data_IF_806697216499
#
_entry.id   IF_806697216499
#
_cell.length_a   1.000
_cell.length_b   1.000
_cell.length_c   1.000
_cell.angle_alpha   90.00
_cell.angle_beta   90.00
_cell.angle_gamma   90.00
#
_symmetry.space_group_name_H-M   'P 1'
#
loop_
_entity.id
_entity.type
_entity.pdbx_description
1 polymer ?
#
# COMPACT_ATOMS: atom_id res chain seq x y z
N UNK A 1 -17.65 -24.08 6.15
CA UNK A 1 -19.08 -23.23 6.18
C UNK A 1 -18.97 -21.50 5.28
N UNK A 2 -17.97 -21.20 6.17
CA UNK A 2 -18.08 -19.50 5.98
C UNK A 2 -17.53 -19.55 4.13
N UNK A 3 -16.58 -19.99 3.54
CA UNK A 3 -15.88 -19.75 2.22
C UNK A 3 -17.12 -20.06 0.88
N UNK A 4 -18.14 -21.34 1.79
CA UNK A 4 -19.30 -21.48 0.69
C UNK A 4 -20.46 -20.22 0.52
N UNK A 5 -20.26 -19.57 1.51
CA UNK A 5 -21.52 -18.49 1.97
C UNK A 5 -20.57 -17.26 1.18
N UNK A 6 -19.42 -16.67 1.55
CA UNK A 6 -19.28 -15.94 1.06
C UNK A 6 -19.05 -16.04 -0.97
N UNK A 7 -18.68 -17.26 -1.29
CA UNK A 7 -18.93 -17.38 -2.84
C UNK A 7 -19.94 -17.12 -3.54
N UNK A 8 -20.60 -17.53 -2.89
CA UNK A 8 -22.25 -17.47 -3.47
C UNK A 8 -22.75 -15.84 -3.35
N UNK A 9 -22.17 -15.16 -2.20
CA UNK A 9 -22.48 -13.55 -2.16
C UNK A 9 -22.13 -12.96 -3.23
N UNK A 10 -20.52 -13.40 -3.38
CA UNK A 10 -19.68 -12.90 -4.56
C UNK A 10 -20.48 -13.18 -5.94
N UNK A 11 -21.07 -13.99 -5.73
CA UNK A 11 -21.15 -14.53 -7.37
C UNK A 11 -22.54 -14.09 -7.91
N UNK A 12 -24.19 -13.76 -6.45
CA UNK A 12 -25.02 -12.47 -6.78
C UNK A 12 -24.93 -11.45 -6.57
N UNK A 13 -23.84 -10.39 -6.24
CA UNK A 13 -23.57 -9.42 -6.18
C UNK A 13 -22.99 -9.39 -7.91
N UNK A 14 -21.45 -10.08 -8.34
CA UNK A 14 -21.56 -9.90 -9.60
C UNK A 14 -22.54 -10.23 -10.46
N UNK A 15 -23.32 -10.83 -10.55
CA UNK A 15 -24.67 -11.42 -11.72
C UNK A 15 -25.47 -9.53 -11.70
N UNK A 16 -25.27 -9.22 -10.61
CA UNK A 16 -26.26 -7.93 -10.29
C UNK A 16 -25.44 -6.89 -10.94
N UNK A 17 -24.23 -6.58 -10.47
CA UNK A 17 -23.51 -5.56 -10.98
C UNK A 17 -23.46 -5.86 -12.76
N UNK A 18 -23.48 -7.23 -12.75
CA UNK A 18 -23.79 -7.51 -15.05
C UNK A 18 -24.79 -6.99 -14.95
N UNK A 19 -26.12 -6.77 -14.45
CA UNK A 19 -27.13 -7.11 -15.18
C UNK A 19 -27.33 -5.35 -15.29
N UNK A 20 -27.30 -4.64 -14.36
CA UNK A 20 -26.91 -3.55 -14.44
C UNK A 20 -25.94 -2.44 -14.96
N UNK A 21 -25.07 -3.53 -15.26
CA UNK A 21 -24.29 -2.64 -16.51
C UNK A 21 -25.03 -2.75 -17.72
N UNK A 22 -25.51 -3.73 -18.08
CA UNK A 22 -25.96 -3.66 -19.41
C UNK A 22 -27.17 -3.43 -19.49
N UNK A 23 -28.00 -2.98 -18.46
CA UNK A 23 -29.37 -2.01 -18.45
C UNK A 23 -28.69 -0.37 -18.45
N UNK A 24 -27.55 -0.26 -18.12
CA UNK A 24 -27.19 1.03 -18.23
C UNK A 24 -27.69 2.33 -17.02
N UNK A 25 -28.11 1.42 -15.59
CA UNK A 25 -28.58 1.46 -14.31
C UNK A 25 -27.70 2.34 -13.27
N UNK A 26 -26.85 3.54 -13.92
CA UNK A 26 -25.88 3.91 -13.67
C UNK A 26 -26.41 4.49 -11.76
N UNK A 27 -27.39 4.99 -11.27
CA UNK A 27 -27.52 5.29 -10.22
C UNK A 27 -27.77 4.11 -9.58
N UNK A 28 -28.54 2.68 -9.99
CA UNK A 28 -28.20 1.65 -8.77
C UNK A 28 -26.77 1.09 -8.33
N UNK A 29 -25.93 1.15 -9.55
CA UNK A 29 -24.70 0.93 -9.65
C UNK A 29 -23.91 1.85 -8.70
N UNK A 30 -23.98 2.92 -8.67
CA UNK A 30 -23.55 3.71 -7.68
C UNK A 30 -23.71 3.32 -5.90
N UNK A 31 -25.19 2.85 -6.24
CA UNK A 31 -25.38 2.76 -4.78
C UNK A 31 -25.05 1.33 -4.36
N UNK A 32 -25.02 0.19 -4.90
CA UNK A 32 -24.15 -0.75 -4.99
C UNK A 32 -23.01 -1.03 -4.39
N UNK A 33 -22.21 -0.12 -5.28
CA UNK A 33 -20.52 0.30 -5.39
C UNK A 33 -20.22 0.75 -4.12
N UNK A 34 -21.33 1.93 -3.38
CA UNK A 34 -20.94 2.42 -2.02
C UNK A 34 -21.36 1.62 -0.88
N UNK A 35 -21.82 0.72 -1.04
CA UNK A 35 -22.50 -0.02 0.20
C UNK A 35 -21.24 -1.31 -0.10
N UNK A 36 -20.59 -1.66 -1.10
CA UNK A 36 -19.56 -2.91 -1.24
C UNK A 36 -18.10 -2.44 -0.72
N UNK A 37 -17.64 -3.22 -0.24
CA UNK A 37 -15.84 -3.18 0.08
C UNK A 37 -14.95 -2.55 -1.05
N UNK A 38 -14.50 -1.96 -0.88
CA UNK A 38 -13.74 -1.76 -2.43
C UNK A 38 -12.93 -3.11 -2.52
N UNK A 39 -12.12 -3.44 -1.45
CA UNK A 39 -11.25 -5.18 -2.16
C UNK A 39 -12.41 -6.24 -2.85
N UNK A 40 -13.42 -6.32 -2.73
CA UNK A 40 -14.92 -7.29 -3.28
C UNK A 40 -15.12 -6.41 -5.23
N UNK A 41 -14.99 -5.44 -5.01
CA UNK A 41 -15.71 -4.54 -6.04
C UNK A 41 -13.93 -4.71 -7.03
N UNK A 42 -12.83 -4.64 -6.37
CA UNK A 42 -11.89 -5.00 -7.41
C UNK A 42 -11.71 -6.57 -7.71
N UNK A 43 -11.91 -6.81 -6.91
CA UNK A 43 -12.04 -8.66 -6.94
C UNK A 43 -12.95 -9.20 -8.01
N UNK A 44 -14.25 -8.24 -8.78
CA UNK A 44 -15.49 -8.32 -8.86
C UNK A 44 -15.00 -7.83 -10.67
N UNK A 45 -13.89 -6.85 -10.58
CA UNK A 45 -13.81 -5.97 -11.86
C UNK A 45 -12.70 -6.98 -12.58
N UNK A 46 -11.73 -7.68 -12.39
CA UNK A 46 -10.79 -9.15 -12.78
C UNK A 46 -11.85 -10.15 -13.63
N UNK A 47 -13.12 -9.85 -13.82
CA UNK A 47 -14.20 -10.94 -14.17
C UNK A 47 -14.76 -9.56 -15.05
N UNK A 48 -14.82 -8.68 -15.24
CA UNK A 48 -15.26 -7.28 -16.40
C UNK A 48 -14.20 -7.46 -17.55
N UNK A 49 -15.35 -7.14 -18.64
CA UNK A 49 -14.18 -6.30 -19.59
C UNK A 49 -14.15 -4.84 -19.93
N UNK A 50 -13.26 -4.50 -20.15
CA UNK A 50 -12.06 -3.36 -20.00
C UNK A 50 -13.30 -2.15 -19.69
N UNK A 51 -14.30 -2.05 -20.63
CA UNK A 51 -15.07 -1.13 -20.46
C UNK A 51 -16.00 -0.93 -19.18
N UNK A 52 -16.50 -2.39 -18.71
CA UNK A 52 -17.13 -2.23 -17.57
C UNK A 52 -15.95 -2.11 -16.29
N UNK A 53 -14.98 -2.24 -16.70
CA UNK A 53 -13.77 -1.77 -15.51
C UNK A 53 -13.75 -0.24 -15.34
N UNK A 54 -13.53 0.24 -16.53
CA UNK A 54 -13.78 1.88 -16.48
C UNK A 54 -14.84 2.48 -15.78
N UNK A 55 -16.16 1.99 -16.06
CA UNK A 55 -17.40 2.46 -15.37
C UNK A 55 -17.54 1.97 -14.56
N UNK A 56 -17.31 1.10 -13.85
CA UNK A 56 -17.37 0.75 -11.98
C UNK A 56 -16.04 1.53 -11.19
N UNK A 57 -14.96 1.86 -11.80
CA UNK A 57 -14.11 2.92 -11.45
C UNK A 57 -14.45 4.16 -11.15
N UNK A 58 -14.75 4.67 -12.32
CA UNK A 58 -15.51 5.63 -12.84
C UNK A 58 -16.85 6.56 -11.38
N UNK A 59 -17.32 5.30 -11.63
CA UNK A 59 -18.78 5.67 -10.74
C UNK A 59 -18.44 5.25 -9.07
N UNK A 60 -17.39 4.88 -8.19
CA UNK A 60 -16.86 4.69 -7.01
C UNK A 60 -16.59 6.03 -6.59
N UNK A 61 -17.71 5.89 -5.19
CA UNK A 61 -18.00 7.31 -4.77
C UNK A 61 -17.14 8.22 -4.37
N UNK A 62 -15.65 7.96 -3.73
CA UNK A 62 -15.25 8.81 -3.25
C UNK A 62 -14.10 8.71 -3.97
N UNK A 63 -12.49 9.50 -3.88
CA UNK A 63 -11.62 9.20 -3.88
C UNK A 63 -10.69 8.51 -3.30
N UNK A 64 -10.89 8.41 -1.72
CA UNK A 64 -10.32 7.46 -0.96
C UNK A 64 -10.99 5.82 -1.16
N UNK A 65 -11.87 6.18 -1.34
CA UNK A 65 -12.78 4.70 -2.32
C UNK A 65 -12.07 3.97 -3.47
N UNK A 66 -11.98 4.96 -4.16
CA UNK A 66 -10.81 4.53 -5.91
C UNK A 66 -9.15 4.26 -5.23
N UNK A 67 -8.80 4.75 -4.50
CA UNK A 67 -7.28 4.43 -3.89
C UNK A 67 -7.13 3.32 -3.21
N UNK A 68 -8.56 2.85 -2.39
CA UNK A 68 -9.01 1.10 -1.84
C UNK A 68 -8.97 0.57 -2.54
N UNK A 69 -9.68 0.62 -3.92
CA UNK A 69 -9.58 -0.23 -5.24
C UNK A 69 -8.75 -0.57 -5.84
N UNK A 70 -7.72 0.86 -6.25
CA UNK A 70 -6.15 0.76 -6.47
C UNK A 70 -5.60 0.04 -5.90
N UNK A 71 -5.42 -0.52 -4.95
CA UNK A 71 -4.55 -1.18 -4.11
C UNK A 71 -4.78 -2.78 -4.16
N UNK A 72 -5.93 -3.09 -4.14
CA UNK A 72 -6.25 -4.59 -4.87
C UNK A 72 -5.64 -4.61 -6.29
N UNK A 73 -6.03 -3.74 -7.28
CA UNK A 73 -6.30 -4.10 -9.01
C UNK A 73 -4.47 -4.73 -8.77
N UNK A 74 -5.07 -5.67 -9.83
CA UNK A 74 -3.31 -5.87 -10.94
C UNK A 74 -3.11 -5.04 -11.45
N UNK A 75 -1.75 -4.97 -11.83
CA UNK A 75 -1.03 -3.41 -12.98
C UNK A 75 -2.14 -3.30 -14.14
N UNK A 76 -2.25 -4.38 -14.71
CA UNK A 76 -3.18 -4.58 -16.40
C UNK A 76 -4.15 -3.71 -15.78
N UNK A 77 -5.26 -3.74 -14.95
CA UNK A 77 -6.31 -3.43 -14.92
C UNK A 77 -6.37 -1.84 -14.01
N UNK A 78 -4.62 -1.42 -13.63
CA UNK A 78 -4.94 0.00 -13.11
C UNK A 78 -4.72 0.93 -14.23
N UNK A 79 -3.50 0.34 -14.87
CA UNK A 79 -3.31 0.74 -16.48
C UNK A 79 -5.08 0.94 -17.27
N UNK A 80 -5.63 -0.19 -17.68
CA UNK A 80 -7.13 0.16 -18.03
C UNK A 80 -7.74 1.12 -17.69
N UNK A 81 -8.11 0.91 -15.87
CA UNK A 81 -9.07 2.21 -15.66
C UNK A 81 -8.67 3.70 -15.67
N UNK A 82 -7.11 4.13 -15.44
CA UNK A 82 -6.46 5.18 -15.46
C UNK A 82 -6.32 5.73 -16.78
N UNK A 83 -6.58 4.97 -17.88
CA UNK A 83 -6.34 5.27 -18.91
C UNK A 83 -7.36 6.71 -19.45
N UNK A 84 -8.35 6.38 -18.92
CA UNK A 84 -9.03 7.49 -19.38
C UNK A 84 -9.77 8.63 -18.34
N UNK A 85 -8.86 8.38 -17.31
CA UNK A 85 -9.20 9.37 -16.07
C UNK A 85 -8.37 10.52 -16.33
N UNK A 86 -8.38 11.70 -15.72
CA UNK A 86 -8.42 12.87 -15.63
C UNK A 86 -6.90 12.92 -14.98
N UNK A 87 -5.69 13.96 -15.00
CA UNK A 87 -4.63 13.76 -14.44
C UNK A 87 -5.15 14.44 -13.02
N UNK A 88 -6.35 15.16 -13.42
CA UNK A 88 -6.57 16.08 -12.06
C UNK A 88 -7.38 15.06 -10.98
N UNK A 89 -8.06 14.26 -11.54
CA UNK A 89 -8.53 13.00 -10.38
C UNK A 89 -7.92 11.84 -9.80
N UNK A 90 -6.82 11.48 -11.05
CA UNK A 90 -5.62 10.53 -10.66
C UNK A 90 -4.57 11.15 -8.85
N UNK A 91 -4.09 12.95 -9.33
CA UNK A 91 -3.66 13.18 -8.20
C UNK A 91 -4.34 13.72 -7.29
N UNK A 92 -5.36 13.87 -7.22
CA UNK A 92 -6.78 13.91 -6.10
C UNK A 92 -7.07 11.97 -5.34
N UNK A 93 -6.58 10.84 -6.49
CA UNK A 93 -6.90 9.87 -5.89
C UNK A 93 -5.47 9.56 -5.03
N UNK A 94 -4.35 9.68 -5.47
CA UNK A 94 -3.33 9.67 -5.04
C UNK A 94 -2.68 10.00 -3.49
N UNK A 95 -3.54 11.23 -3.11
CA UNK A 95 -3.53 11.87 -2.11
C UNK A 95 -4.08 10.61 -1.12
N UNK A 96 -4.46 9.53 -1.22
CA UNK A 96 -4.88 8.45 -0.45
C UNK A 96 -4.12 7.26 -0.60
N UNK A 97 -3.16 7.19 -1.38
CA UNK A 97 -2.88 5.82 -1.76
C UNK A 97 -1.25 6.11 -1.02
N UNK A 98 -0.40 4.96 -0.36
CA UNK A 98 0.81 4.86 0.13
C UNK A 98 2.11 5.34 -0.92
N UNK A 99 3.12 6.16 -0.66
CA UNK A 99 4.22 6.57 -1.25
C UNK A 99 4.42 5.06 -2.34
N UNK A 100 4.60 3.64 -2.16
CA UNK A 100 4.83 3.05 -2.70
C UNK A 100 4.03 3.07 -3.86
N UNK A 101 2.58 2.72 -3.85
CA UNK A 101 1.59 2.62 -4.68
C UNK A 101 1.61 3.43 -5.43
N UNK A 102 2.11 5.03 -5.01
CA UNK A 102 2.18 5.90 -5.78
C UNK A 102 3.06 5.95 -6.89
N UNK A 103 4.07 5.45 -6.38
CA UNK A 103 5.67 5.47 -6.71
C UNK A 103 5.26 4.14 -8.49
N UNK A 104 4.67 3.02 -8.03
CA UNK A 104 4.05 1.93 -8.57
C UNK A 104 3.46 2.43 -9.77
N UNK A 105 2.41 2.91 -9.57
CA UNK A 105 1.07 3.73 -10.39
C UNK A 105 1.83 4.43 -11.33
N UNK A 106 2.90 5.33 -11.17
CA UNK A 106 3.50 6.67 -11.85
C UNK A 106 4.49 6.12 -12.98
N UNK A 107 5.30 4.94 -12.10
CA UNK A 107 6.03 4.06 -13.26
C UNK A 107 5.36 3.68 -14.66
N UNK A 108 3.56 3.32 -14.01
CA UNK A 108 3.66 2.42 -15.74
C UNK A 108 3.09 3.35 -16.36
N UNK A 109 2.41 4.98 -15.92
CA UNK A 109 1.55 5.57 -16.96
C UNK A 109 2.80 5.95 -18.15
N UNK A 110 1.99 6.34 -19.03
CA UNK A 110 2.66 7.42 -20.32
C UNK A 110 3.66 8.53 -19.78
N UNK A 111 4.65 8.93 -20.10
CA UNK A 111 5.75 9.91 -19.56
C UNK A 111 4.88 11.28 -19.47
N UNK A 112 3.96 11.27 -20.37
CA UNK A 112 3.52 12.98 -20.15
C UNK A 112 2.25 12.84 -18.99
N UNK A 113 2.00 12.02 -18.53
CA UNK A 113 1.03 11.47 -17.70
C UNK A 113 1.66 11.67 -16.39
N UNK A 114 2.81 10.75 -16.44
CA UNK A 114 3.71 11.10 -15.27
C UNK A 114 4.59 12.52 -14.93
N UNK A 115 5.01 13.23 -15.54
CA UNK A 115 5.40 14.46 -15.46
C UNK A 115 3.89 15.25 -15.06
N UNK A 116 2.75 15.44 -14.93
CA UNK A 116 1.50 16.33 -15.45
C UNK A 116 1.23 16.18 -13.70
N UNK A 117 1.34 14.43 -13.34
CA UNK A 117 1.08 13.82 -12.09
C UNK A 117 1.97 14.44 -10.81
N UNK A 118 3.32 14.26 -11.34
CA UNK A 118 4.52 14.83 -10.27
C UNK A 118 4.35 16.09 -10.29
N UNK A 119 4.03 17.36 -11.18
CA UNK A 119 3.72 18.47 -11.22
C UNK A 119 2.92 19.10 -9.95
N UNK A 120 1.79 18.07 -9.23
CA UNK A 120 0.62 18.00 -8.76
C UNK A 120 0.78 17.53 -7.40
N UNK A 121 1.83 17.13 -7.04
CA UNK A 121 2.27 16.96 -5.56
C UNK A 121 2.73 18.04 -4.70
N UNK A 122 2.73 17.91 -3.56
CA UNK A 122 3.27 18.73 -2.59
C UNK A 122 4.52 18.20 -2.46
N UNK A 123 5.16 19.35 -2.61
CA UNK A 123 6.94 19.35 -2.56
C UNK A 123 7.41 18.09 -1.64
N UNK A 124 6.63 17.52 -0.30
CA UNK A 124 7.16 16.25 0.75
C UNK A 124 7.17 15.35 0.17
N UNK A 125 5.61 15.03 -0.66
CA UNK A 125 5.24 14.24 -1.33
C UNK A 125 6.18 13.60 -2.64
N UNK A 126 6.52 14.22 -3.53
CA UNK A 126 6.82 14.38 -4.67
C UNK A 126 8.59 13.76 -4.29
N UNK A 127 9.45 14.35 -3.47
CA UNK A 127 10.50 14.00 -2.74
C UNK A 127 10.60 12.21 -2.58
N UNK A 128 9.29 12.11 -1.92
CA UNK A 128 9.16 10.65 -1.15
C UNK A 128 9.06 9.56 -2.28
N UNK A 129 8.35 10.09 -3.29
CA UNK A 129 8.08 9.56 -4.53
C UNK A 129 8.95 8.96 -5.55
N UNK A 130 10.03 10.35 -6.06
CA UNK A 130 10.91 10.60 -6.34
C UNK A 130 11.81 9.48 -5.76
N UNK A 131 12.33 9.46 -4.59
CA UNK A 131 13.31 8.23 -3.77
C UNK A 131 12.78 7.01 -4.50
N UNK A 132 11.50 6.73 -3.83
CA UNK A 132 10.84 5.39 -3.87
C UNK A 132 11.66 5.06 -5.47
N UNK A 133 10.75 5.34 -6.58
CA UNK A 133 11.18 5.36 -8.45
C UNK A 133 12.56 4.99 -8.58
N UNK A 134 13.53 5.95 -7.46
CA UNK A 134 14.91 5.66 -7.96
C UNK A 134 15.62 4.59 -7.21
N UNK A 135 14.96 3.74 -6.90
CA UNK A 135 15.34 2.30 -6.53
C UNK A 135 15.65 1.39 -7.47
N UNK A 136 15.95 0.29 -7.39
CA UNK A 136 15.69 -0.89 -8.29
C UNK A 136 14.45 -1.84 -8.44
N UNK A 137 13.84 -1.85 -9.46
CA UNK A 137 12.45 -3.00 -9.25
C UNK A 137 13.12 -3.94 -8.20
N UNK A 138 12.18 -4.94 -7.73
CA UNK A 138 11.83 -5.48 -6.76
C UNK A 138 12.88 -5.58 -5.94
N UNK A 139 13.43 -4.53 -5.15
CA UNK A 139 13.88 -4.37 -4.14
C UNK A 139 12.73 -3.36 -3.02
N UNK A 140 13.30 -3.95 -1.50
CA UNK A 140 13.27 -3.30 -0.37
C UNK A 140 12.77 -1.60 -0.75
N UNK A 141 13.70 -1.26 -1.06
CA UNK A 141 13.38 0.17 -1.38
C UNK A 141 12.19 0.03 -2.42
N UNK A 142 11.93 -0.07 -3.60
CA UNK A 142 10.93 0.15 -4.31
C UNK A 142 9.23 -0.24 -3.82
N UNK A 143 9.67 -1.40 -2.94
CA UNK A 143 8.34 -1.76 -2.33
C UNK A 143 8.18 -1.16 -1.10
N UNK A 144 8.68 -0.54 0.07
CA UNK A 144 8.58 0.00 1.07
C UNK A 144 7.33 1.96 0.91
N UNK A 145 7.09 1.76 2.31
CA UNK A 145 6.26 2.63 1.85
C UNK A 145 6.99 4.26 3.08
N UNK A 146 6.44 5.13 2.99
CA UNK A 146 7.08 6.35 3.96
C UNK A 146 5.98 6.30 5.21
N UNK A 147 4.79 6.36 4.60
CA UNK A 147 3.78 6.51 5.52
C UNK A 147 4.45 5.90 7.59
N UNK A 148 5.08 5.83 8.17
CA UNK A 148 5.15 5.68 9.02
C UNK A 148 5.18 6.37 10.33
N UNK A 149 5.17 6.12 11.43
CA UNK A 149 5.54 6.23 12.87
C UNK A 149 6.82 6.21 13.46
N UNK A 150 7.47 7.65 13.04
CA UNK A 150 9.04 7.23 13.58
C UNK A 150 8.88 8.58 14.42
N UNK A 151 9.99 8.40 15.71
CA UNK A 151 10.30 9.21 16.91
C UNK A 151 11.60 9.01 17.65
N UNK A 152 12.13 10.24 17.91
CA UNK A 152 13.66 10.29 18.55
C UNK A 152 13.06 9.29 19.96
N UNK A 153 14.87 8.74 20.27
CA UNK A 153 14.53 7.60 21.47
C UNK A 153 14.31 8.48 22.51
N UNK A 154 14.66 9.90 22.45
CA UNK A 154 14.58 11.01 24.15
C UNK A 154 12.87 10.79 24.24
N UNK A 155 12.02 11.32 23.65
CA UNK A 155 10.98 10.95 23.51
C UNK A 155 9.92 10.40 24.53
N UNK A 156 9.54 11.05 24.92
CA UNK A 156 8.61 10.05 26.58
C UNK A 156 7.34 10.01 25.75
N UNK A 157 7.18 8.85 26.55
CA UNK A 157 5.62 7.80 26.22
C UNK A 157 4.65 8.96 26.25
N UNK A 158 4.11 9.71 26.75
CA UNK A 158 3.22 10.98 26.91
C UNK A 158 3.25 11.40 25.52
N UNK A 159 4.73 12.01 25.52
CA UNK A 159 4.70 12.59 24.03
C UNK A 159 4.03 12.30 22.26
N UNK A 160 4.75 10.40 22.97
CA UNK A 160 4.53 9.54 21.62
C UNK A 160 2.78 9.57 21.65
N UNK A 161 2.46 9.14 22.61
CA UNK A 161 0.50 8.54 22.30
C UNK A 161 0.15 10.11 22.32
N UNK A 162 0.56 11.47 22.65
CA UNK A 162 -0.32 12.60 21.92
C UNK A 162 -0.21 12.66 20.17
N UNK A 163 1.68 12.52 19.83
CA UNK A 163 1.79 12.74 19.11
C UNK A 163 1.01 11.59 18.12
N UNK A 164 0.73 10.32 18.45
CA UNK A 164 -0.15 9.62 17.56
C UNK A 164 -1.67 9.53 17.65
N UNK A 165 -2.11 10.21 18.74
CA UNK A 165 -3.83 10.60 18.60
C UNK A 165 -4.01 11.82 17.71
N UNK A 166 -2.89 12.84 17.36
CA UNK A 166 -2.78 14.52 16.72
C UNK A 166 -2.92 13.60 15.17
N UNK A 167 -2.22 12.78 14.76
CA UNK A 167 -1.84 12.02 13.11
C UNK A 167 -3.23 10.95 12.71
N UNK A 168 -3.94 11.48 12.71
CA UNK A 168 -5.08 10.69 12.30
C UNK A 168 -5.56 9.76 11.29
N UNK A 169 -4.12 9.80 10.15
CA UNK A 169 -4.03 9.58 8.64
C UNK A 169 -2.94 8.57 8.99
N UNK A 170 -2.85 7.74 10.13
CA UNK A 170 -2.05 6.82 10.55
C UNK A 170 -2.95 5.34 10.95
N UNK A 171 -3.79 5.31 10.15
CA UNK A 171 -4.60 4.16 10.46
C UNK A 171 -4.08 2.98 9.83
N UNK A 172 -2.75 2.69 9.75
CA UNK A 172 -2.00 1.25 9.66
C UNK A 172 -0.90 1.69 10.37
N UNK A 173 -0.76 2.30 11.37
CA UNK A 173 0.40 2.23 12.22
C UNK A 173 0.34 0.95 13.04
N UNK A 174 1.40 -0.14 13.05
CA UNK A 174 1.85 -0.89 13.95
C UNK A 174 2.46 -0.51 15.21
N UNK A 175 3.82 0.04 14.46
CA UNK A 175 4.65 -0.06 15.24
C UNK A 175 5.38 1.36 15.96
N UNK A 176 5.93 1.90 16.40
CA UNK A 176 6.99 3.57 16.55
C UNK A 176 8.09 2.95 15.97
N UNK A 177 8.50 3.32 15.29
CA UNK A 177 10.15 3.02 15.25
C UNK A 177 11.39 4.50 16.14
N UNK A 178 11.82 3.65 16.37
CA UNK A 178 12.83 4.67 17.32
C UNK A 178 13.96 5.03 16.63
N UNK A 179 14.33 6.45 16.47
CA UNK A 179 15.79 6.77 15.88
C UNK A 179 16.66 7.35 17.17
N UNK A 180 17.84 7.39 16.47
CA UNK A 180 18.81 8.44 17.11
C UNK A 180 18.48 10.14 16.64
N UNK A 181 19.16 10.65 16.92
CA UNK A 181 19.45 12.22 16.72
C UNK A 181 20.32 12.42 15.39
N UNK A 182 20.73 11.63 14.73
CA UNK A 182 21.11 11.44 13.28
C UNK A 182 20.11 10.51 12.20
N UNK A 183 18.96 9.81 12.93
CA UNK A 183 17.80 9.36 12.15
C UNK A 183 18.30 7.76 12.11
N UNK A 184 18.95 7.46 13.03
CA UNK A 184 19.59 5.60 12.61
C UNK A 184 18.07 4.92 13.65
N UNK A 185 18.23 4.06 12.87
CA UNK A 185 17.11 3.17 13.81
C UNK A 185 17.34 2.30 15.02
N UNK A 186 17.32 2.74 16.18
CA UNK A 186 17.72 2.15 17.18
C UNK A 186 16.93 1.43 17.92
N UNK A 187 15.31 1.29 17.71
CA UNK A 187 14.48 0.40 18.35
C UNK A 187 13.32 0.24 17.56
N UNK A 188 12.59 -0.68 18.07
CA UNK A 188 10.92 -0.63 17.57
C UNK A 188 9.78 -0.89 18.78
N UNK A 189 8.42 -0.24 19.18
CA UNK A 189 8.24 -0.31 19.77
C UNK A 189 6.62 -0.55 19.59
N UNK A 190 5.71 -1.64 20.02
CA UNK A 190 4.09 -1.94 19.57
C UNK A 190 3.90 -0.71 20.40
N UNK A 191 2.57 -0.62 19.51
CA UNK A 191 1.66 0.10 20.14
C UNK A 191 0.56 -0.86 21.25
N UNK A 192 0.62 -1.58 21.81
CA UNK A 192 0.89 -2.13 23.06
C UNK A 192 1.75 -1.99 23.80
N UNK A 193 3.13 -1.85 23.67
CA UNK A 193 3.93 -1.46 24.69
C UNK A 193 4.20 -0.18 24.66
N UNK A 194 3.82 0.68 24.09
CA UNK A 194 3.31 2.44 23.79
C UNK A 194 2.28 2.43 25.03
N UNK A 195 1.02 2.10 24.82
CA UNK A 195 -0.09 2.21 25.72
C UNK A 195 -0.05 1.54 27.52
N UNK A 196 1.01 0.38 27.36
CA UNK A 196 0.99 0.03 28.66
C UNK A 196 1.90 0.36 29.17
N UNK A 197 3.46 1.17 28.80
CA UNK A 197 4.45 1.46 29.32
C UNK A 197 3.85 3.48 30.31
N UNK A 198 4.69 3.05 31.07
CA UNK A 198 5.06 4.65 32.49
C UNK A 198 4.91 5.78 31.40
N UNK A 199 3.73 6.57 31.49
CA UNK A 199 4.19 8.23 31.09
C UNK A 199 5.28 8.62 31.23
N UNK A 200 6.17 9.05 31.53
CA UNK A 200 7.65 9.49 32.25
C UNK A 200 8.84 8.97 31.26
N UNK A 201 8.25 7.53 31.20
CA UNK A 201 9.56 6.74 30.54
C UNK A 201 9.79 7.70 29.03
N UNK A 202 11.28 6.99 28.53
CA UNK A 202 11.78 7.82 27.16
C UNK A 202 11.17 6.35 26.49
N UNK A 203 11.76 6.52 24.91
CA UNK A 203 11.12 5.49 24.00
C UNK A 203 11.92 4.38 24.55
N UNK A 204 13.79 5.08 24.90
CA UNK A 204 14.87 4.31 24.43
C UNK A 204 14.79 3.44 26.15
N UNK A 205 13.78 3.33 27.01
CA UNK A 205 14.01 2.44 28.02
C UNK A 205 13.03 1.13 28.07
N UNK A 206 12.10 1.29 27.28
CA UNK A 206 11.38 0.25 26.60
C UNK A 206 10.85 -0.61 25.27
N UNK A 207 11.82 0.66 23.83
CA UNK A 207 12.14 -0.33 23.17
C UNK A 207 12.60 -1.22 22.99
N UNK A 208 12.27 -2.30 21.92
CA UNK A 208 13.29 -3.44 21.63
C UNK A 208 14.31 -2.62 20.55
N UNK A 209 15.68 -3.71 21.03
CA UNK A 209 16.69 -3.31 20.28
C UNK A 209 17.01 -4.15 19.49
N UNK A 210 17.11 -4.79 19.56
CA UNK A 210 17.25 -6.39 18.63
C UNK A 210 16.10 -6.34 17.72
N UNK A 211 16.34 -5.64 16.78
CA UNK A 211 15.47 -5.22 15.80
C UNK A 211 16.10 -5.78 14.15
N UNK A 212 15.34 -6.95 13.34
CA UNK A 212 14.83 -7.23 12.60
C UNK A 212 15.57 -5.84 10.77
N UNK A 213 15.81 -5.56 10.42
CA UNK A 213 15.82 -4.33 9.83
C UNK A 213 16.36 -4.75 7.81
N UNK A 214 16.09 -4.51 6.87
CA UNK A 214 16.71 -4.81 5.37
C UNK A 214 17.32 -3.55 5.05
N UNK A 215 18.17 -3.72 3.91
CA UNK A 215 18.85 -2.72 3.01
C UNK A 215 17.59 -2.57 2.21
N UNK A 216 17.54 -0.86 2.02
CA UNK A 216 16.86 -0.63 0.51
C UNK A 216 17.13 -1.57 -0.78
N UNK A 217 18.22 -2.02 -1.03
CA UNK A 217 18.73 -2.96 -1.88
C UNK A 217 18.72 -4.08 -2.00
N UNK A 218 17.93 -5.05 -0.30
CA UNK A 218 17.54 -6.28 -0.71
C UNK A 218 16.65 -6.15 -1.29
N UNK A 219 16.17 -7.85 -2.13
CA UNK A 219 15.55 -8.39 -2.81
C UNK A 219 13.80 -8.47 -1.95
N UNK A 220 13.16 -8.23 -2.83
CA UNK A 220 11.94 -8.19 -2.56
C UNK A 220 11.56 -9.53 -1.76
N UNK A 221 11.70 -10.97 -2.68
CA UNK A 221 11.43 -12.47 -2.08
C UNK A 221 12.25 -12.53 -0.77
N UNK A 222 13.69 -12.05 -0.43
CA UNK A 222 13.86 -11.91 0.86
C UNK A 222 13.09 -11.30 1.63
N UNK A 223 12.95 -10.01 1.52
CA UNK A 223 11.81 -9.21 2.56
C UNK A 223 10.93 -10.42 3.03
N UNK A 224 10.33 -10.76 2.02
CA UNK A 224 8.73 -11.60 2.31
C UNK A 224 9.15 -12.87 3.08
N UNK A 225 10.25 -13.50 2.88
CA UNK A 225 10.59 -15.06 3.20
C UNK A 225 10.96 -14.19 4.79
N UNK A 226 11.53 -13.18 5.51
CA UNK A 226 11.97 -12.48 6.74
C UNK A 226 10.67 -12.68 7.51
N UNK A 227 9.89 -11.74 6.82
CA UNK A 227 8.05 -11.60 7.07
C UNK A 227 7.43 -12.29 7.70
N UNK A 228 7.29 -13.46 6.79
CA UNK A 228 6.91 -14.57 6.89
C UNK A 228 7.05 -15.66 8.16
N UNK A 229 9.01 -15.49 8.03
CA UNK A 229 9.12 -16.33 8.94
C UNK A 229 9.48 -15.93 10.44
N UNK A 230 9.61 -14.75 11.05
CA UNK A 230 9.08 -14.07 11.81
C UNK A 230 7.25 -13.92 12.36
N UNK A 231 6.57 -13.29 11.55
CA UNK A 231 5.30 -13.39 11.65
C UNK A 231 5.68 -11.85 12.07
N UNK A 232 6.03 -11.08 11.52
CA UNK A 232 6.25 -9.72 11.68
C UNK A 232 4.73 -8.88 10.49
N UNK A 233 4.25 -7.85 11.23
CA UNK A 233 3.17 -7.00 10.26
C UNK A 233 3.77 -5.88 9.63
N UNK A 234 4.94 -5.58 9.90
CA UNK A 234 5.71 -4.51 9.11
C UNK A 234 7.86 -4.73 9.21
N UNK A 235 8.95 -4.79 8.47
CA UNK A 235 9.80 -4.58 8.31
C UNK A 235 10.23 -3.17 7.81
N UNK A 236 11.22 -2.91 8.60
CA UNK A 236 11.79 -1.36 8.88
C UNK A 236 13.42 -1.85 7.45
N UNK A 237 12.75 -0.69 6.89
CA UNK A 237 13.99 -0.94 5.44
C UNK A 237 15.00 0.41 6.19
N UNK A 238 16.49 0.41 5.75
CA UNK A 238 17.38 1.16 5.74
C UNK A 238 18.40 1.39 4.63
N UNK A 239 18.99 2.67 4.98
CA UNK A 239 20.20 2.48 4.25
C UNK A 239 21.48 1.54 4.86
N UNK A 240 22.37 2.27 4.03
CA UNK A 240 23.97 1.31 4.03
C UNK A 240 24.53 1.77 5.80
N UNK A 241 23.99 2.98 6.28
CA UNK A 241 24.05 3.69 7.28
C UNK A 241 23.33 3.44 8.38
N UNK A 242 22.43 2.65 8.33
CA UNK A 242 21.65 2.52 9.19
C UNK A 242 20.59 3.42 9.62
N UNK A 243 20.60 4.52 8.58
CA UNK A 243 19.64 5.55 8.60
C UNK A 243 18.19 4.81 8.08
N UNK A 244 17.39 5.07 8.82
CA UNK A 244 15.40 4.86 9.04
C UNK A 244 15.21 5.45 7.69
N UNK A 245 14.33 4.43 6.45
CA UNK A 245 14.19 5.08 5.65
C UNK A 245 12.27 5.00 4.92
N UNK A 246 11.82 3.75 5.62
CA UNK A 246 10.19 3.65 5.44
C UNK A 246 10.33 2.08 6.04
N UNK A 247 9.16 1.40 5.29
CA UNK A 247 8.48 0.54 5.83
C UNK A 247 8.26 -0.75 4.81
N UNK A 248 8.08 -2.05 4.97
CA UNK A 248 7.46 -2.38 3.97
C UNK A 248 6.59 -3.57 5.05
N UNK A 249 5.06 -3.29 4.47
CA UNK A 249 3.87 -3.90 5.62
C UNK A 249 3.92 -5.46 4.93
N UNK A 250 3.12 -6.38 5.83
CA UNK A 250 1.99 -7.57 5.94
C UNK A 250 1.40 -7.70 4.26
N UNK A 251 0.40 -6.40 3.91
CA UNK A 251 -0.01 -6.48 2.98
C UNK A 251 0.68 -6.43 1.51
N UNK A 252 1.74 -5.38 1.68
CA UNK A 252 2.78 -5.59 0.52
C UNK A 252 3.46 -7.04 0.31
N UNK A 253 3.72 -7.26 1.16
CA UNK A 253 3.96 -8.96 1.43
C UNK A 253 3.29 -9.68 0.89
N UNK A 254 2.11 -9.86 0.96
CA UNK A 254 1.05 -10.93 0.24
C UNK A 254 1.15 -10.39 -0.93
N UNK A 255 0.70 -9.17 -1.69
CA UNK A 255 1.36 -9.39 -2.59
C UNK A 255 2.78 -9.22 -3.65
N UNK A 256 3.56 -9.31 -2.99
CA UNK A 256 4.82 -9.66 -3.61
C UNK A 256 5.36 -11.14 -3.28
N UNK A 257 4.35 -12.20 -2.37
CA UNK A 257 4.16 -13.76 -2.23
C UNK A 257 3.29 -13.53 -4.20
N UNK A 258 2.07 -12.96 -4.41
CA UNK A 258 1.31 -14.25 -4.79
C UNK A 258 2.06 -13.12 -6.29
N UNK A 259 2.54 -12.28 -6.42
CA UNK A 259 3.18 -12.01 -7.90
C UNK A 259 4.38 -12.96 -7.96
N UNK A 260 5.60 -13.16 -7.00
CA UNK A 260 6.32 -14.26 -7.32
C UNK A 260 6.06 -15.64 -7.64
N UNK A 261 4.93 -16.21 -7.02
CA UNK A 261 4.30 -17.38 -7.26
C UNK A 261 3.97 -17.39 -9.00
N UNK A 262 3.56 -16.57 -8.69
CA UNK A 262 2.60 -16.49 -10.59
C UNK A 262 3.70 -16.38 -11.98
N UNK A 263 4.81 -15.48 -10.98
CA UNK A 263 5.87 -15.41 -12.02
C UNK A 263 6.84 -16.80 -12.31
N UNK A 264 6.78 -17.82 -11.28
CA UNK A 264 7.60 -19.00 -11.02
C UNK A 264 6.39 -19.73 -12.08
N UNK A 265 5.32 -20.15 -11.73
CA UNK A 265 4.32 -20.80 -12.56
C UNK A 265 4.23 -20.51 -14.13
N UNK A 266 5.03 -19.21 -14.31
CA UNK A 266 4.75 -18.72 -16.39
C UNK A 266 5.93 -19.25 -15.93
N UNK A 267 7.27 -18.98 -15.64
CA UNK A 267 8.74 -19.97 -15.80
C UNK A 267 9.01 -21.26 -16.08
N UNK A 268 7.83 -22.14 -15.48
CA UNK A 268 7.58 -23.53 -15.65
C UNK A 268 6.50 -23.71 -16.59
N UNK A 269 5.91 -22.86 -17.01
CA UNK A 269 5.17 -23.07 -18.23
C UNK A 269 5.74 -22.97 -19.14
N UNK A 270 6.64 -22.39 -19.42
CA UNK A 270 7.83 -22.05 -20.39
C UNK A 270 6.99 -20.63 -21.21
N UNK A 271 6.46 -19.99 -20.28
CA UNK A 271 6.38 -18.40 -20.99
C UNK A 271 6.67 -17.24 -20.06
N UNK A 272 8.09 -17.80 -20.13
CA UNK A 272 9.09 -16.55 -19.64
C UNK A 272 9.05 -15.36 -19.88
N UNK A 273 9.10 -14.09 -19.70
CA UNK A 273 9.21 -13.14 -20.80
C UNK A 273 10.94 -13.01 -20.98
N UNK A 274 10.61 -12.74 -22.12
CA UNK A 274 12.03 -12.52 -22.84
C UNK A 274 12.15 -11.46 -22.16
N UNK A 275 13.35 -10.39 -21.04
CA UNK A 275 13.76 -9.87 -21.34
C UNK A 275 14.51 -8.96 -21.80
#
# INVERSE_FOLDING_TARGET
>A
MKKAIFSTEISLLKTTIERLLRRKAGANLTTIIRKTHPADIAFLMRGLNTENQKIIFRLSPTFVYKAQVLEELDESLIENVLSEESVANISKTFQYLGTNDQAMIIGMLPEKQQAAILERLEREDLEDVEEIMSYADDSAGSVMTKETFMLNQNTTIKNAIAQLQSSPENEKVFYVYVVDDKEKLVGVLSLRNLVTSKNTKKLREVMIKDIHAVTSDTDQEEVAKIVAQYNYLALPVVNQQNKFLGIVTIDDIVDIIRQEASEDFLQMAGVGKDR
#
